data_IF_225319773222
#
_entry.id   IF_225319773222
#
_cell.length_a   1.000
_cell.length_b   1.000
_cell.length_c   1.000
_cell.angle_alpha   90.00
_cell.angle_beta   90.00
_cell.angle_gamma   90.00
#
_symmetry.space_group_name_H-M   'P 1'
#
loop_
_entity.id
_entity.type
_entity.pdbx_description
1 polymer ?
#
# COMPACT_ATOMS: atom_id res chain seq x y z
N UNK A 1 16.71 -21.27 26.31
CA UNK A 1 17.34 -21.60 27.58
C UNK A 1 17.67 -20.11 28.48
N UNK A 2 17.40 -19.06 29.04
CA UNK A 2 17.15 -18.10 29.90
C UNK A 2 17.36 -18.07 31.25
N UNK A 3 18.33 -17.22 31.36
CA UNK A 3 19.45 -17.29 33.02
C UNK A 3 19.52 -16.01 33.56
N UNK A 4 18.80 -15.21 34.36
CA UNK A 4 18.57 -14.50 34.93
C UNK A 4 19.77 -13.98 36.10
N UNK A 5 20.66 -12.88 36.06
CA UNK A 5 21.65 -12.43 36.96
C UNK A 5 21.15 -11.58 37.48
N UNK A 6 21.18 -11.68 39.03
CA UNK A 6 21.00 -10.06 39.50
C UNK A 6 22.72 -9.12 39.02
N UNK A 7 22.42 -7.87 40.19
CA UNK A 7 23.83 -7.14 39.96
C UNK A 7 25.01 -7.65 41.12
N UNK A 8 24.47 -8.66 41.81
CA UNK A 8 25.79 -9.41 42.40
C UNK A 8 26.24 -10.52 41.81
N UNK A 9 26.20 -10.68 40.32
CA UNK A 9 26.43 -11.93 39.89
C UNK A 9 26.14 -13.05 39.97
N UNK A 10 24.70 -13.04 40.92
CA UNK A 10 24.32 -14.44 41.53
C UNK A 10 22.52 -14.72 40.18
N UNK A 11 23.04 -16.01 39.82
CA UNK A 11 21.97 -16.88 38.99
C UNK A 11 20.66 -16.39 39.81
N UNK A 12 19.31 -15.78 39.59
CA UNK A 12 18.06 -15.77 40.09
C UNK A 12 17.07 -16.82 39.87
N UNK A 13 17.14 -17.03 38.34
CA UNK A 13 16.67 -18.16 37.69
C UNK A 13 16.85 -18.74 36.22
N UNK A 14 16.61 -19.46 35.90
CA UNK A 14 17.03 -20.30 35.19
C UNK A 14 15.44 -21.11 34.45
N UNK A 15 14.79 -20.21 32.83
CA UNK A 15 14.10 -21.15 32.48
C UNK A 15 14.50 -21.35 31.25
N UNK A 16 14.12 -22.41 30.72
CA UNK A 16 14.39 -23.15 29.49
C UNK A 16 13.12 -23.59 28.76
N UNK A 17 12.81 -23.31 27.77
CA UNK A 17 11.81 -23.77 26.92
C UNK A 17 12.07 -24.69 25.61
N UNK A 18 12.19 -25.87 25.96
CA UNK A 18 12.23 -26.70 24.40
C UNK A 18 11.55 -28.03 25.46
N UNK A 19 10.72 -28.67 24.38
CA UNK A 19 10.24 -29.70 23.87
C UNK A 19 10.67 -31.34 24.36
N UNK A 20 10.15 -31.79 24.95
CA UNK A 20 10.85 -33.21 25.42
C UNK A 20 10.46 -34.23 24.57
N UNK A 21 11.56 -34.68 24.30
CA UNK A 21 11.60 -36.17 23.50
C UNK A 21 11.26 -35.60 21.79
N UNK A 22 12.16 -34.80 21.52
CA UNK A 22 12.17 -34.51 20.25
C UNK A 22 12.93 -35.04 19.25
N UNK A 23 12.70 -35.83 18.24
CA UNK A 23 13.16 -36.65 17.40
C UNK A 23 13.58 -35.76 16.54
N UNK A 24 15.57 -35.93 16.57
CA UNK A 24 15.94 -34.93 15.68
C UNK A 24 16.54 -35.58 14.19
N UNK A 25 15.98 -36.67 14.27
CA UNK A 25 15.92 -37.66 13.15
C UNK A 25 17.59 -37.87 12.87
N UNK A 26 18.43 -38.41 11.81
CA UNK A 26 19.75 -38.61 11.62
C UNK A 26 20.78 -37.90 11.18
N UNK A 27 20.17 -36.77 11.61
CA UNK A 27 21.39 -35.65 12.05
C UNK A 27 21.59 -34.80 10.70
N UNK A 28 21.50 -35.75 9.45
CA UNK A 28 21.70 -34.64 8.08
C UNK A 28 20.69 -33.79 7.91
N UNK A 29 21.63 -32.90 8.03
CA UNK A 29 21.50 -30.99 7.21
C UNK A 29 22.10 -30.78 6.46
N UNK A 30 21.70 -29.94 5.58
CA UNK A 30 22.51 -28.91 4.71
C UNK A 30 23.60 -28.05 6.11
N UNK A 31 24.70 -28.00 4.94
CA UNK A 31 25.48 -26.92 5.33
C UNK A 31 24.83 -25.28 5.73
N UNK A 32 26.03 -24.61 6.48
CA UNK A 32 25.37 -23.35 6.43
C UNK A 32 25.48 -22.40 4.98
N UNK A 33 26.50 -22.97 4.46
CA UNK A 33 26.89 -22.42 3.15
C UNK A 33 25.58 -22.49 1.95
N UNK A 34 25.26 -23.86 1.99
CA UNK A 34 24.25 -23.75 1.22
C UNK A 34 22.93 -23.81 1.76
N UNK A 35 22.88 -23.45 3.41
CA UNK A 35 21.43 -23.10 3.17
C UNK A 35 21.06 -21.70 3.01
N UNK A 36 22.31 -20.79 3.17
CA UNK A 36 22.05 -19.51 2.44
C UNK A 36 21.72 -19.19 1.06
N UNK A 37 22.54 -20.24 0.25
CA UNK A 37 21.92 -20.18 -1.03
C UNK A 37 20.74 -20.85 -1.60
N UNK A 38 20.11 -21.75 -0.87
CA UNK A 38 18.94 -22.01 -0.60
C UNK A 38 17.84 -20.70 -0.49
N UNK A 39 17.96 -20.37 0.82
CA UNK A 39 17.52 -19.29 1.22
C UNK A 39 17.81 -18.48 0.44
N UNK A 40 18.27 -17.52 -0.13
CA UNK A 40 18.09 -16.21 -0.98
C UNK A 40 18.24 -17.04 -2.71
N UNK A 41 18.22 -17.98 -2.94
CA UNK A 41 17.29 -18.62 -4.06
C UNK A 41 16.06 -18.88 -3.91
N UNK A 42 15.33 -19.32 -3.12
CA UNK A 42 13.81 -19.38 -2.75
C UNK A 42 13.34 -18.27 -2.63
N UNK A 43 13.98 -16.98 -1.97
CA UNK A 43 13.53 -15.70 -2.04
C UNK A 43 13.38 -14.70 -3.06
N UNK A 44 12.42 -13.91 -3.18
CA UNK A 44 12.71 -12.28 -3.78
C UNK A 44 13.08 -11.72 -2.73
N UNK A 45 14.01 -10.72 -2.49
CA UNK A 45 13.80 -9.33 -1.94
C UNK A 45 12.97 -8.32 -2.62
N UNK A 46 11.92 -8.08 -1.85
CA UNK A 46 11.05 -7.04 -2.05
C UNK A 46 11.69 -5.56 -1.37
N UNK A 47 11.23 -4.31 -2.10
CA UNK A 47 11.53 -3.16 -1.72
C UNK A 47 10.36 -2.73 -1.06
N UNK A 48 10.03 -2.44 0.19
CA UNK A 48 9.09 -1.88 0.73
C UNK A 48 9.45 -0.26 1.44
N UNK A 49 8.13 0.51 1.85
CA UNK A 49 8.48 1.32 2.60
C UNK A 49 7.82 0.70 3.96
N UNK A 50 9.01 0.81 4.88
CA UNK A 50 8.93 0.50 6.27
C UNK A 50 8.56 1.90 7.35
N UNK A 51 7.90 2.11 8.24
CA UNK A 51 7.25 3.45 8.62
C UNK A 51 7.55 3.34 10.47
N UNK A 52 7.83 3.88 11.05
CA UNK A 52 7.97 3.90 12.49
C UNK A 52 8.12 5.33 12.93
N UNK A 53 7.43 5.38 14.21
CA UNK A 53 7.24 6.61 14.61
C UNK A 53 8.09 6.79 15.71
N UNK A 54 8.98 8.24 16.22
CA UNK A 54 9.82 8.07 17.24
C UNK A 54 9.40 8.70 18.32
N UNK A 55 10.27 8.95 19.51
CA UNK A 55 9.95 9.29 20.73
C UNK A 55 9.29 10.29 20.55
N UNK A 56 9.61 11.56 19.44
CA UNK A 56 8.88 12.55 19.61
C UNK A 56 6.89 12.51 18.91
N UNK A 57 6.62 11.30 18.94
CA UNK A 57 5.98 11.30 17.81
C UNK A 57 5.67 11.72 16.27
N UNK A 58 6.60 11.81 15.73
CA UNK A 58 7.04 11.89 14.54
C UNK A 58 7.03 10.68 13.71
N UNK A 59 6.53 10.53 12.67
CA UNK A 59 6.64 9.44 11.57
C UNK A 59 7.84 9.56 10.77
N UNK A 60 8.47 8.51 10.75
CA UNK A 60 9.06 7.93 9.54
C UNK A 60 9.21 7.19 8.87
N UNK A 61 9.52 7.28 7.58
CA UNK A 61 8.87 6.53 6.43
C UNK A 61 11.06 5.82 6.08
N UNK A 62 10.83 4.41 5.67
CA UNK A 62 12.12 4.23 5.24
C UNK A 62 11.89 3.18 3.83
N UNK A 63 13.11 3.42 3.19
CA UNK A 63 13.04 2.50 2.01
C UNK A 63 13.95 0.97 2.23
N UNK A 64 13.40 0.01 2.75
CA UNK A 64 14.09 -1.48 2.75
C UNK A 64 13.83 -2.83 2.02
N UNK A 65 14.76 -3.13 1.78
CA UNK A 65 14.67 -4.58 1.09
C UNK A 65 14.45 -5.40 2.27
N UNK A 66 12.91 -6.19 2.23
CA UNK A 66 12.74 -6.74 2.84
C UNK A 66 12.79 -8.17 1.98
N UNK A 67 13.03 -9.44 2.78
CA UNK A 67 12.58 -10.45 2.56
C UNK A 67 11.33 -11.30 3.74
N UNK A 68 10.28 -12.28 2.69
CA UNK A 68 9.44 -13.01 4.04
C UNK A 68 10.27 -13.53 5.15
N UNK A 69 9.66 -13.20 6.05
CA UNK A 69 9.93 -13.61 7.43
C UNK A 69 9.73 -15.67 7.42
N UNK A 70 10.44 -16.00 6.20
CA UNK A 70 10.49 -17.98 6.14
C UNK A 70 12.00 -18.09 6.92
N UNK A 71 11.69 -19.62 7.19
CA UNK A 71 12.50 -20.18 7.67
C UNK A 71 12.95 -21.49 6.91
N UNK A 72 13.97 -21.99 6.33
CA UNK A 72 14.56 -22.79 5.84
C UNK A 72 14.10 -24.13 6.65
N UNK A 73 13.63 -25.13 5.86
CA UNK A 73 14.36 -26.56 6.63
C UNK A 73 15.56 -27.06 6.08
N UNK A 74 16.30 -27.39 7.33
CA UNK A 74 17.79 -27.87 7.35
C UNK A 74 17.95 -28.98 6.58
N UNK A 75 16.39 -29.97 6.60
CA UNK A 75 16.98 -31.42 6.18
C UNK A 75 16.67 -31.31 4.45
N UNK A 76 15.36 -30.34 4.22
CA UNK A 76 14.39 -31.01 3.34
C UNK A 76 15.08 -29.58 2.62
N UNK A 77 15.87 -28.94 2.95
CA UNK A 77 16.32 -26.97 1.73
C UNK A 77 15.44 -26.34 1.62
N UNK A 78 13.93 -26.59 1.80
CA UNK A 78 12.50 -25.76 1.23
C UNK A 78 12.20 -24.90 2.51
N UNK A 79 11.64 -23.86 2.12
CA UNK A 79 11.35 -22.59 2.79
C UNK A 79 9.93 -23.49 3.31
N UNK A 80 9.74 -23.13 5.04
CA UNK A 80 8.40 -23.36 5.65
C UNK A 80 8.14 -21.88 6.25
N UNK A 81 6.89 -22.42 7.18
CA UNK A 81 6.41 -21.51 8.01
C UNK A 81 7.21 -22.01 9.49
N UNK A 82 6.64 -21.08 10.50
CA UNK A 82 7.17 -21.22 11.59
C UNK A 82 7.11 -22.23 12.45
N UNK A 83 5.85 -23.14 11.87
CA UNK A 83 5.34 -24.39 12.40
C UNK A 83 6.16 -25.58 11.32
N UNK A 84 7.28 -25.41 10.52
CA UNK A 84 7.85 -26.62 9.66
C UNK A 84 6.53 -26.84 8.45
N UNK A 85 5.49 -26.29 8.49
CA UNK A 85 5.03 -26.75 7.16
C UNK A 85 5.59 -26.35 5.85
N UNK A 86 5.62 -27.22 4.95
CA UNK A 86 6.61 -26.57 3.53
C UNK A 86 5.69 -25.28 2.93
N UNK A 87 5.99 -24.14 2.73
CA UNK A 87 5.40 -23.72 1.82
C UNK A 87 5.44 -24.07 0.42
N UNK A 88 4.47 -24.01 0.11
CA UNK A 88 4.36 -24.25 -1.25
C UNK A 88 4.50 -23.04 -2.32
N UNK A 89 5.30 -23.00 -3.10
CA UNK A 89 5.80 -21.82 -3.71
C UNK A 89 4.39 -21.17 -4.26
N UNK A 90 3.39 -20.39 -3.29
CA UNK A 90 2.84 -19.46 -3.66
C UNK A 90 4.11 -18.56 -4.76
N UNK A 91 4.53 -18.93 -5.52
CA UNK A 91 5.31 -17.35 -5.85
C UNK A 91 4.77 -15.83 -5.84
N UNK A 92 5.30 -15.55 -5.35
CA UNK A 92 5.41 -13.95 -5.24
C UNK A 92 5.83 -14.28 -6.59
N UNK A 93 5.71 -14.41 -7.67
CA UNK A 93 5.23 -13.72 -9.09
C UNK A 93 4.45 -13.35 -9.16
N UNK A 94 4.08 -12.01 -8.40
CA UNK A 94 3.41 -10.66 -8.49
C UNK A 94 2.47 -11.58 -9.55
N UNK A 95 1.26 -11.88 -9.61
CA UNK A 95 -0.32 -11.81 -10.23
C UNK A 95 0.55 -10.97 -11.51
N UNK A 96 0.68 -11.76 -12.84
CA UNK A 96 0.96 -10.35 -13.77
C UNK A 96 -0.93 -10.19 -14.28
N UNK A 97 0.11 -8.97 -14.19
CA UNK A 97 -1.51 -8.17 -14.29
C UNK A 97 -2.61 -9.13 -15.71
N UNK A 98 -3.73 -9.17 -15.53
CA UNK A 98 -4.54 -10.13 -16.22
C UNK A 98 -5.39 -8.56 -17.34
N UNK A 99 -4.80 -7.68 -17.06
CA UNK A 99 -5.55 -6.81 -18.02
C UNK A 99 -5.51 -6.92 -19.49
N UNK A 100 -6.01 -7.17 -20.48
CA UNK A 100 -5.73 -7.45 -22.30
C UNK A 100 -5.34 -5.95 -22.58
N UNK A 101 -6.51 -5.25 -21.99
CA UNK A 101 -6.56 -3.83 -22.61
C UNK A 101 -6.18 -2.60 -22.72
N UNK A 102 -4.73 -2.63 -21.85
CA UNK A 102 -4.07 -1.31 -21.54
C UNK A 102 -2.92 -0.99 -22.32
N UNK A 103 -2.88 -1.90 -23.56
CA UNK A 103 -1.73 -1.57 -25.05
C UNK A 103 -1.68 0.08 -25.45
N UNK A 104 -2.65 0.71 -25.02
CA UNK A 104 -2.53 2.07 -25.53
C UNK A 104 -3.01 3.05 -23.95
N UNK A 105 -2.60 2.22 -23.08
CA UNK A 105 -3.07 3.25 -21.69
C UNK A 105 -1.37 3.89 -21.65
N UNK A 106 -1.39 4.95 -21.32
CA UNK A 106 -0.23 5.54 -20.81
C UNK A 106 0.25 5.43 -19.86
N UNK A 107 -0.79 4.82 -18.71
CA UNK A 107 -0.46 4.15 -17.55
C UNK A 107 -0.23 2.88 -17.18
N UNK A 108 -0.09 2.03 -17.97
CA UNK A 108 0.24 0.51 -17.84
C UNK A 108 0.86 0.27 -16.99
N UNK A 109 1.99 0.36 -16.66
CA UNK A 109 2.82 -0.05 -15.99
C UNK A 109 2.76 0.91 -14.28
N UNK A 110 2.01 1.70 -14.61
CA UNK A 110 1.49 2.15 -12.77
C UNK A 110 0.07 1.39 -12.52
N UNK A 111 -0.94 0.92 -13.30
CA UNK A 111 -1.61 0.44 -13.48
C UNK A 111 -1.32 -1.44 -13.23
N UNK A 112 -0.20 -2.00 -13.87
CA UNK A 112 -0.13 -3.43 -13.06
C UNK A 112 0.42 -3.01 -12.24
N UNK A 113 1.75 -2.23 -11.92
CA UNK A 113 2.19 -2.06 -10.00
C UNK A 113 1.15 -2.13 -9.10
N UNK A 114 0.01 -1.45 -9.12
CA UNK A 114 -0.92 -1.61 -8.22
C UNK A 114 -1.70 -2.70 -8.00
N UNK A 115 -1.86 -3.17 -9.08
CA UNK A 115 -2.51 -4.78 -8.81
C UNK A 115 -1.70 -5.53 -8.54
N UNK A 116 -0.03 -5.25 -8.61
CA UNK A 116 0.71 -6.72 -8.13
C UNK A 116 0.23 -6.24 -6.59
N UNK A 117 0.61 -4.78 -6.07
CA UNK A 117 0.35 -4.78 -4.68
C UNK A 117 -1.69 -5.04 -4.12
N UNK A 118 -1.97 -5.72 -4.64
CA UNK A 118 -3.60 -6.23 -4.62
C UNK A 118 -4.36 -4.74 -4.79
N UNK A 119 -3.92 -3.57 -4.78
CA UNK A 119 -4.79 -2.14 -4.93
C UNK A 119 -5.30 -2.19 -6.32
N UNK A 120 -6.46 -3.02 -6.48
CA UNK A 120 -7.67 -3.11 -7.91
C UNK A 120 -8.87 -3.19 -7.22
N UNK A 121 -9.42 -3.10 -8.33
CA UNK A 121 -11.04 -2.83 -8.06
C UNK A 121 -11.77 -4.38 -8.30
N UNK A 122 -11.43 -4.99 -9.37
CA UNK A 122 -11.15 -6.73 -9.80
C UNK A 122 -10.35 -7.37 -10.49
N UNK A 123 -10.59 -8.72 -10.49
CA UNK A 123 -9.48 -9.55 -11.47
C UNK A 123 -10.18 -9.79 -12.47
N UNK A 124 -11.00 -9.29 -13.34
CA UNK A 124 -11.37 -9.34 -14.63
C UNK A 124 -10.30 -8.72 -15.67
N UNK A 125 -10.10 -9.81 -16.90
CA UNK A 125 -9.25 -9.15 -17.99
C UNK A 125 -9.07 -8.60 -18.74
N UNK A 126 -10.23 -7.41 -18.43
CA UNK A 126 -10.68 -6.46 -19.00
C UNK A 126 -10.20 -4.73 -17.82
N UNK A 127 -9.44 -4.26 -17.88
CA UNK A 127 -9.56 -3.05 -17.22
C UNK A 127 -10.20 -1.87 -17.84
N UNK A 128 -10.97 -1.84 -19.04
CA UNK A 128 -11.16 -0.56 -19.73
C UNK A 128 -10.61 0.81 -18.96
N UNK A 129 -9.34 1.12 -19.00
CA UNK A 129 -8.96 2.43 -19.32
C UNK A 129 -9.94 3.62 -18.82
N UNK A 130 -10.28 3.93 -20.35
CA UNK A 130 -11.37 4.78 -20.95
C UNK A 130 -12.83 4.85 -20.04
N UNK A 131 -13.31 4.35 -19.15
CA UNK A 131 -14.73 4.68 -18.64
C UNK A 131 -14.14 5.56 -17.64
N UNK A 132 -15.43 5.84 -17.11
CA UNK A 132 -15.34 7.06 -15.91
C UNK A 132 -15.72 6.00 -14.70
N UNK A 133 -14.87 6.14 -13.40
CA UNK A 133 -15.24 6.16 -12.57
C UNK A 133 -15.77 6.44 -11.53
N UNK A 134 -16.64 5.79 -10.45
CA UNK A 134 -17.27 6.08 -9.70
C UNK A 134 -16.19 6.35 -8.06
N UNK A 135 -17.27 7.44 -7.05
CA UNK A 135 -16.62 7.40 -6.10
C UNK A 135 -16.34 6.53 -5.13
N UNK A 136 -17.29 5.46 -5.57
CA UNK A 136 -17.23 4.69 -4.29
C UNK A 136 -16.15 3.81 -4.88
N UNK A 137 -15.75 3.08 -6.22
CA UNK A 137 -14.30 3.25 -6.53
C UNK A 137 -13.09 3.39 -6.07
N UNK A 138 -13.17 4.63 -6.23
CA UNK A 138 -11.98 5.21 -5.48
C UNK A 138 -11.98 4.84 -3.90
N UNK A 139 -13.00 5.37 -3.31
CA UNK A 139 -12.78 5.00 -1.68
C UNK A 139 -12.49 3.53 -1.56
N UNK A 140 -12.96 2.85 -2.55
CA UNK A 140 -12.22 1.58 -2.22
C UNK A 140 -11.09 1.20 -2.85
N UNK A 141 -10.68 1.79 -3.15
CA UNK A 141 -8.93 2.00 -3.65
C UNK A 141 -8.17 2.37 -2.70
N UNK A 142 -8.77 3.33 -1.83
CA UNK A 142 -8.02 4.73 -0.68
C UNK A 142 -8.23 3.57 0.80
N UNK A 143 -9.65 2.73 0.42
CA UNK A 143 -9.43 1.58 1.77
C UNK A 143 -8.05 0.72 1.67
N UNK A 144 -7.98 0.36 0.70
CA UNK A 144 -6.95 -0.93 0.54
C UNK A 144 -5.53 -0.54 0.60
N UNK A 145 -5.15 0.79 0.34
CA UNK A 145 -3.69 1.71 1.12
C UNK A 145 -3.98 1.37 2.23
N UNK A 146 -5.07 1.83 3.03
CA UNK A 146 -5.11 2.39 4.32
C UNK A 146 -5.03 0.94 5.01
N UNK A 147 -5.45 0.01 4.49
CA UNK A 147 -6.06 -1.32 5.05
C UNK A 147 -4.46 -1.82 5.57
N UNK A 148 -3.38 -2.02 4.88
CA UNK A 148 -2.05 -1.69 4.61
C UNK A 148 -0.97 -1.38 6.34
N UNK A 149 -2.05 -0.46 6.84
CA UNK A 149 -1.28 -0.18 8.23
C UNK A 149 -2.26 -0.29 9.54
N UNK A 150 -3.20 -1.26 9.43
CA UNK A 150 -3.94 -1.61 10.52
C UNK A 150 -4.34 -2.89 10.51
N UNK A 151 -3.90 -4.17 11.23
CA UNK A 151 -4.46 -5.51 11.22
C UNK A 151 -5.66 -5.34 12.04
N UNK A 152 -6.53 -4.30 11.95
CA UNK A 152 -7.97 -4.45 12.82
C UNK A 152 -8.76 -4.09 10.72
N UNK A 153 -9.67 -5.12 10.97
CA UNK A 153 -10.64 -4.34 9.57
C UNK A 153 -11.61 -3.45 10.09
N UNK A 154 -11.41 -2.57 9.86
CA UNK A 154 -12.07 -1.22 10.04
C UNK A 154 -13.17 -1.25 8.76
N UNK A 155 -13.13 -2.01 8.20
CA UNK A 155 -13.47 -2.09 6.41
C UNK A 155 -14.95 -2.19 6.66
N UNK A 156 -15.67 -2.62 7.54
CA UNK A 156 -17.23 -2.59 8.30
C UNK A 156 -17.85 -0.98 8.63
N UNK A 157 -17.22 -0.25 9.10
CA UNK A 157 -17.43 0.99 9.28
C UNK A 157 -17.10 2.19 8.69
N UNK A 158 -16.49 2.67 7.52
CA UNK A 158 -16.33 3.03 6.42
C UNK A 158 -17.76 2.44 5.41
N UNK A 159 -17.94 1.52 5.03
CA UNK A 159 -19.30 0.94 4.26
C UNK A 159 -20.61 1.28 5.06
N UNK A 160 -20.53 0.96 6.01
CA UNK A 160 -22.00 1.77 6.69
C UNK A 160 -22.35 3.29 6.57
N UNK A 161 -21.09 3.73 6.83
CA UNK A 161 -21.26 5.53 7.12
C UNK A 161 -21.58 6.24 5.60
N UNK A 162 -21.63 5.31 4.24
CA UNK A 162 -21.75 6.07 3.51
C UNK A 162 -23.39 5.76 2.51
N UNK A 163 -23.70 5.49 3.39
CA UNK A 163 -25.35 5.31 3.16
C UNK A 163 -26.21 6.23 2.91
N UNK A 164 -25.81 7.00 1.31
CA UNK A 164 -27.04 7.28 0.44
C UNK A 164 -27.14 6.47 -0.65
N UNK A 165 -27.20 5.67 -0.90
CA UNK A 165 -27.60 4.75 -2.11
C UNK A 165 -27.83 5.76 -3.16
N UNK A 166 -27.47 6.41 -3.84
CA UNK A 166 -28.25 7.18 -5.30
C UNK A 166 -27.10 6.85 -6.39
N UNK A 167 -27.88 6.08 -7.14
CA UNK A 167 -26.90 5.55 -8.55
C UNK A 167 -25.99 6.34 -9.00
N UNK A 168 -24.53 4.87 -9.21
CA UNK A 168 -23.54 5.38 -9.13
C UNK A 168 -22.82 6.59 -9.76
N UNK A 169 -22.71 7.87 -9.08
CA UNK A 169 -22.28 9.24 -9.81
C UNK A 169 -20.68 9.11 -10.29
N UNK A 170 -19.99 9.15 -11.45
CA UNK A 170 -19.40 9.39 -11.67
C UNK A 170 -18.60 10.40 -11.58
N UNK A 171 -17.53 9.89 -11.04
CA UNK A 171 -16.56 10.98 -10.44
C UNK A 171 -16.38 12.36 -11.28
N UNK A 172 -15.58 13.38 -10.78
CA UNK A 172 -14.94 14.41 -11.53
C UNK A 172 -13.79 14.70 -10.93
N UNK A 173 -12.97 16.29 -11.56
CA UNK A 173 -11.34 15.73 -11.10
C UNK A 173 -11.37 16.20 -9.86
N UNK A 174 -12.22 17.45 -9.81
CA UNK A 174 -12.50 18.57 -8.18
C UNK A 174 -12.97 17.44 -7.31
N UNK A 175 -13.56 16.37 -7.51
CA UNK A 175 -14.31 15.81 -6.68
C UNK A 175 -13.16 14.53 -6.12
N UNK A 176 -12.78 14.28 -6.99
CA UNK A 176 -11.06 13.27 -6.66
C UNK A 176 -10.14 14.28 -5.80
N UNK A 177 -9.74 15.14 -6.46
CA UNK A 177 -9.08 16.03 -6.01
C UNK A 177 -9.44 15.98 -3.98
N UNK A 178 -10.93 16.06 -3.29
CA UNK A 178 -11.58 16.26 -2.67
C UNK A 178 -11.68 15.21 -1.91
N UNK A 179 -11.49 14.13 -2.30
CA UNK A 179 -11.27 12.69 -1.77
C UNK A 179 -10.29 12.25 -1.50
N UNK A 180 -8.60 12.96 -2.07
CA UNK A 180 -7.39 12.51 -1.62
C UNK A 180 -6.91 13.46 -0.18
N UNK A 181 -7.44 14.94 -0.21
CA UNK A 181 -7.82 16.09 0.60
C UNK A 181 -8.59 15.14 2.00
N UNK A 182 -9.26 14.57 1.81
CA UNK A 182 -10.12 14.14 2.84
C UNK A 182 -9.77 12.51 3.53
N UNK A 183 -8.73 11.94 2.58
CA UNK A 183 -7.99 10.94 3.20
C UNK A 183 -6.85 11.05 3.71
N UNK A 184 -6.08 12.49 3.41
CA UNK A 184 -5.02 12.89 4.20
C UNK A 184 -5.51 13.34 5.46
N UNK A 185 -6.89 13.62 5.72
CA UNK A 185 -7.06 14.23 7.07
C UNK A 185 -7.44 15.84 6.60
N UNK A 186 -7.04 16.43 5.76
CA UNK A 186 -6.84 18.04 5.41
C UNK A 186 -8.16 18.63 5.30
N UNK A 187 -9.26 17.68 5.23
CA UNK A 187 -10.33 18.48 4.93
C UNK A 187 -10.64 20.13 5.05
N UNK A 188 -10.23 20.63 6.84
CA UNK A 188 -10.55 21.30 7.67
C UNK A 188 -9.91 22.67 7.24
N UNK A 189 -8.71 22.59 6.45
CA UNK A 189 -7.23 23.03 5.69
C UNK A 189 -8.22 23.65 4.57
N UNK A 190 -8.44 22.61 3.79
CA UNK A 190 -9.30 23.33 2.29
C UNK A 190 -9.97 23.93 2.57
N UNK A 191 -11.27 24.01 3.56
CA UNK A 191 -12.35 25.03 3.49
C UNK A 191 -11.78 26.33 3.37
N UNK A 192 -10.62 26.94 4.48
CA UNK A 192 -10.53 28.24 4.49
C UNK A 192 -10.33 29.12 3.57
N UNK A 193 -11.38 30.36 3.87
CA UNK A 193 -11.25 31.36 2.68
C UNK A 193 -10.16 32.01 2.52
N UNK A 194 -9.74 32.41 1.52
CA UNK A 194 -8.88 33.73 1.00
C UNK A 194 -7.36 33.07 1.04
N UNK A 195 -7.18 32.04 1.86
CA UNK A 195 -5.78 31.64 1.30
C UNK A 195 -5.39 30.81 0.51
N UNK A 196 -5.97 30.16 -0.53
CA UNK A 196 -5.44 29.27 -1.63
C UNK A 196 -5.32 30.13 -2.89
N UNK A 197 -4.72 29.90 -3.80
CA UNK A 197 -4.27 30.19 -5.36
C UNK A 197 -4.45 29.69 -5.67
N UNK A 198 -5.12 29.51 -6.71
CA UNK A 198 -5.21 28.10 -7.83
C UNK A 198 -3.66 27.71 -8.69
N UNK A 199 -3.08 26.69 -8.86
CA UNK A 199 -2.37 26.70 -9.53
C UNK A 199 -2.72 26.32 -11.29
N UNK A 200 -3.78 26.35 -11.60
CA UNK A 200 -4.72 26.48 -12.83
C UNK A 200 -5.49 27.66 -13.20
N UNK A 201 -5.46 27.75 -14.41
CA UNK A 201 -5.66 28.63 -15.13
C UNK A 201 -7.54 28.87 -15.45
N UNK A 202 -7.67 27.88 -15.17
CA UNK A 202 -9.49 27.17 -15.33
C UNK A 202 -10.18 27.13 -13.82
N UNK A 203 -9.85 26.99 -13.47
CA UNK A 203 -10.01 27.00 -11.36
C UNK A 203 -9.99 28.84 -10.79
N UNK A 204 -10.77 29.08 -10.45
CA UNK A 204 -10.87 30.58 -9.65
C UNK A 204 -10.58 30.81 -8.16
N UNK A 205 -9.33 31.36 -7.64
CA UNK A 205 -9.51 31.50 -6.18
C UNK A 205 -10.74 31.53 -5.29
N UNK A 206 -11.70 32.15 -6.28
CA UNK A 206 -13.10 32.21 -5.55
C UNK A 206 -13.90 30.85 -5.51
N UNK A 207 -13.44 29.79 -5.99
CA UNK A 207 -14.29 28.41 -6.08
C UNK A 207 -13.66 27.39 -4.70
N UNK A 208 -15.33 27.03 -4.35
CA UNK A 208 -15.14 26.12 -3.09
C UNK A 208 -14.57 24.83 -3.43
N UNK A 209 -13.59 24.62 -4.14
CA UNK A 209 -12.62 23.35 -4.31
C UNK A 209 -11.35 24.09 -4.18
N UNK A 210 -11.08 25.03 -4.58
CA UNK A 210 -9.77 25.99 -4.86
C UNK A 210 -8.95 25.43 -4.27
N UNK A 211 -9.70 24.91 -2.29
CA UNK A 211 -8.27 24.48 -1.28
C UNK A 211 -7.80 23.14 -1.84
N UNK A 212 -8.74 22.40 -1.77
CA UNK A 212 -8.76 20.77 -2.46
C UNK A 212 -7.96 20.74 -3.56
N UNK A 213 -8.12 21.28 -4.51
CA UNK A 213 -7.67 21.26 -6.10
C UNK A 213 -5.74 21.92 -5.36
N UNK A 214 -5.79 22.90 -4.94
CA UNK A 214 -4.56 23.14 -4.57
C UNK A 214 -3.51 22.32 -3.64
N UNK A 215 -4.46 21.44 -2.53
CA UNK A 215 -3.44 20.72 -1.69
C UNK A 215 -3.50 19.35 -2.55
N UNK A 216 -4.34 18.95 -3.27
CA UNK A 216 -3.87 17.80 -3.22
C UNK A 216 -2.76 18.00 -5.08
N UNK A 217 -2.65 19.00 -5.73
CA UNK A 217 -1.31 18.76 -6.56
C UNK A 217 -0.72 19.23 -6.31
N UNK A 218 -0.46 20.02 -5.08
CA UNK A 218 0.55 20.34 -3.74
C UNK A 218 1.32 19.00 -3.25
N UNK A 219 0.48 18.08 -3.12
CA UNK A 219 0.54 16.36 -2.55
C UNK A 219 1.49 15.75 -3.77
N UNK A 220 0.89 16.39 -5.33
CA UNK A 220 1.40 15.22 -6.24
C UNK A 220 0.55 14.32 -6.57
N UNK A 221 -0.77 14.13 -5.78
CA UNK A 221 -1.75 13.52 -6.02
C UNK A 221 -2.62 13.56 -7.28
N UNK A 222 -2.55 14.44 -7.87
CA UNK A 222 -3.36 15.03 -9.21
C UNK A 222 -2.40 15.73 -9.84
N UNK A 223 -2.86 15.57 -11.51
CA UNK A 223 -2.13 17.07 -12.35
C UNK A 223 -3.01 17.36 -13.12
N UNK A 224 -2.60 18.82 -13.73
CA UNK A 224 -3.37 19.37 -14.72
C UNK A 224 -2.84 18.88 -16.17
N UNK A 225 -3.18 19.62 -17.17
CA UNK A 225 -2.78 19.83 -18.02
C UNK A 225 -1.62 20.89 -18.79
N UNK A 226 -0.89 19.68 -20.21
CA UNK A 226 0.14 20.77 -19.98
C UNK A 226 -0.06 22.22 -20.28
N UNK A 227 -1.43 22.56 -20.99
CA UNK A 227 -1.77 24.02 -20.90
C UNK A 227 -2.10 24.48 -19.87
N UNK A 228 -1.82 24.03 -18.48
CA UNK A 228 -2.13 24.87 -17.12
C UNK A 228 -3.69 25.07 -16.68
N UNK A 229 -4.48 23.98 -17.43
CA UNK A 229 -5.89 23.63 -17.13
C UNK A 229 -6.21 22.88 -16.38
N UNK A 230 -6.86 22.72 -15.35
CA UNK A 230 -7.14 21.06 -14.35
C UNK A 230 -8.23 20.44 -15.06
N UNK A 231 -8.99 21.01 -15.72
CA UNK A 231 -10.76 20.92 -16.13
C UNK A 231 -11.34 20.25 -14.93
N UNK A 232 -11.67 20.83 -13.64
CA UNK A 232 -12.43 20.56 -12.91
C UNK A 232 -13.71 19.60 -12.87
N UNK A 233 -14.67 19.92 -13.69
CA UNK A 233 -16.09 19.27 -14.11
C UNK A 233 -16.15 18.25 -15.12
N UNK A 234 -14.71 18.48 -15.63
CA UNK A 234 -14.52 16.59 -16.24
C UNK A 234 -14.59 15.64 -15.56
N UNK A 235 -15.07 15.10 -16.09
CA UNK A 235 -15.27 13.24 -15.41
C UNK A 235 -13.60 12.43 -15.42
N UNK A 236 -13.39 11.59 -14.38
CA UNK A 236 -12.16 11.25 -13.71
C UNK A 236 -12.20 9.88 -14.96
N UNK A 237 -11.42 9.22 -15.37
CA UNK A 237 -11.16 7.69 -16.58
C UNK A 237 -10.24 7.00 -14.87
N UNK A 238 -10.59 5.85 -15.44
CA UNK A 238 -10.54 5.35 -14.56
C UNK A 238 -8.90 4.75 -14.68
N UNK A 239 -8.66 4.85 -15.51
CA UNK A 239 -6.93 4.65 -15.94
C UNK A 239 -6.29 5.98 -15.01
N UNK A 240 -6.76 7.67 -15.12
CA UNK A 240 -6.62 8.56 -14.58
C UNK A 240 -6.50 8.78 -13.03
N UNK A 241 -7.31 8.12 -12.47
CA UNK A 241 -7.83 7.56 -10.98
C UNK A 241 -6.47 6.92 -10.73
N UNK A 242 -6.37 5.24 -11.11
CA UNK A 242 -4.83 4.73 -10.87
C UNK A 242 -4.05 5.36 -11.11
N UNK A 243 -3.52 6.51 -11.94
CA UNK A 243 -2.08 7.59 -11.77
C UNK A 243 -2.45 8.02 -10.52
N UNK A 244 -3.45 9.00 -10.63
CA UNK A 244 -3.70 9.70 -9.27
C UNK A 244 -2.95 9.22 -8.06
N UNK A 245 -4.28 7.61 -7.92
CA UNK A 245 -3.69 6.79 -6.51
C UNK A 245 -2.39 6.19 -6.59
N UNK A 246 -1.32 6.47 -7.71
CA UNK A 246 -0.16 5.64 -7.77
C UNK A 246 0.76 6.69 -7.78
N UNK A 247 0.54 7.78 -8.02
CA UNK A 247 1.21 8.97 -7.77
C UNK A 247 1.22 9.65 -5.90
N UNK A 248 -0.33 9.71 -5.53
CA UNK A 248 -0.83 9.66 -4.33
C UNK A 248 0.31 9.22 -3.23
N UNK A 249 0.46 7.85 -3.46
CA UNK A 249 1.22 6.59 -2.72
C UNK A 249 2.59 7.21 -2.95
N UNK A 250 3.06 7.37 -4.09
CA UNK A 250 4.78 7.35 -3.87
C UNK A 250 5.06 9.29 -3.38
N UNK A 251 4.10 10.17 -3.64
CA UNK A 251 4.34 10.93 -2.90
C UNK A 251 4.18 11.33 -1.58
N UNK A 252 3.22 10.47 -0.98
CA UNK A 252 2.76 10.44 0.55
C UNK A 252 3.25 9.79 1.12
N UNK A 253 4.75 9.47 0.96
CA UNK A 253 6.21 8.57 1.43
C UNK A 253 7.21 9.15 1.36
N UNK A 254 7.22 10.85 1.39
CA UNK A 254 8.04 11.82 0.89
C UNK A 254 8.35 12.77 1.47
N UNK A 255 6.85 12.56 2.68
CA UNK A 255 6.56 14.25 3.50
C UNK A 255 6.60 13.83 4.90
#
# INVERSE_FOLDING_TARGET
IYVTVNSDDRVTSISSNYTKDVDFGDGKIVNKQKALELLFGQQDMSLYYDGFTDYRSVPHTYLIYSMDSWVLNARTGKLCDYNGKPLEKTASQGETCPYTDLDNSRYKSEIATLYNYGIKIHDNEKFSPNSKITADEVNALLSLINAGYYEDPIVEEYAANGSESTSAKYLTRKELARLFVKDMGADRYAKMKNIFKSPFKDVSDSSAYVGYISIAWAAGAVDGSKNGNFDPDGYVTREYAYHCIYNYILNGLDS
#
